data_IF_825096520194
#
_entry.id   IF_825096520194
#
_cell.length_a   1.000
_cell.length_b   1.000
_cell.length_c   1.000
_cell.angle_alpha   90.00
_cell.angle_beta   90.00
_cell.angle_gamma   90.00
#
_symmetry.space_group_name_H-M   'P 1'
#
loop_
_entity.id
_entity.type
_entity.pdbx_description
1 polymer ?
#
# COMPACT_ATOMS: atom_id res chain seq x y z
N UNK A 1 -4.99 21.55 86.35
CA UNK A 1 -4.68 21.94 85.34
C UNK A 1 -4.73 21.09 84.42
N UNK A 2 -5.40 21.34 83.47
CA UNK A 2 -5.62 20.77 81.58
C UNK A 2 -6.63 20.98 81.35
N UNK A 3 -6.44 22.02 80.85
CA UNK A 3 -7.67 23.25 79.92
C UNK A 3 -8.85 22.20 79.03
N UNK A 4 -9.63 22.14 78.58
CA UNK A 4 -10.61 22.26 77.86
C UNK A 4 -10.68 23.65 76.79
N UNK A 5 -10.48 23.35 75.67
CA UNK A 5 -10.98 24.36 75.13
C UNK A 5 -10.40 24.59 73.25
N UNK A 6 -11.42 23.26 72.28
CA UNK A 6 -12.05 24.49 70.99
C UNK A 6 -11.05 24.29 69.91
N UNK A 7 -11.84 23.43 68.93
CA UNK A 7 -11.58 23.67 67.48
C UNK A 7 -11.66 25.24 66.71
N UNK A 8 -11.41 25.77 66.38
CA UNK A 8 -11.47 27.07 65.62
C UNK A 8 -10.70 27.13 64.37
N UNK A 9 -11.87 27.33 63.66
CA UNK A 9 -11.37 26.84 61.90
C UNK A 9 -10.55 27.38 61.40
N UNK A 10 -9.69 27.29 60.06
CA UNK A 10 -9.42 28.62 59.38
C UNK A 10 -9.46 27.68 58.08
N UNK A 11 -10.78 27.81 57.21
CA UNK A 11 -11.13 27.43 55.49
C UNK A 11 -10.78 28.05 54.85
N UNK A 12 -9.59 27.60 54.26
CA UNK A 12 -9.48 28.46 53.14
C UNK A 12 -9.77 27.43 51.48
N UNK A 13 -10.76 28.14 51.36
CA UNK A 13 -11.28 28.07 50.07
C UNK A 13 -10.44 28.24 48.88
N UNK A 14 -9.65 27.92 48.16
CA UNK A 14 -9.13 28.10 47.07
C UNK A 14 -10.03 27.07 46.06
N UNK A 15 -11.05 27.87 45.46
CA UNK A 15 -11.04 27.39 44.07
C UNK A 15 -10.32 27.56 43.03
N UNK A 16 -9.44 26.78 42.19
CA UNK A 16 -8.96 26.91 41.13
C UNK A 16 -10.12 26.29 40.13
N UNK A 17 -10.83 27.11 39.06
CA UNK A 17 -11.29 26.43 38.24
C UNK A 17 -10.79 25.95 37.01
N UNK A 18 -10.60 24.66 36.44
CA UNK A 18 -10.08 24.90 34.98
C UNK A 18 -9.35 24.35 34.32
N UNK A 19 -9.18 22.66 34.30
CA UNK A 19 -8.79 21.96 33.18
C UNK A 19 -9.21 20.80 32.85
N UNK A 20 -9.94 20.11 32.08
CA UNK A 20 -10.31 18.81 31.98
C UNK A 20 -9.19 18.50 31.08
N UNK A 21 -7.79 17.19 31.22
CA UNK A 21 -7.57 16.50 29.92
C UNK A 21 -7.65 15.32 30.45
N UNK A 22 -8.12 14.69 29.67
CA UNK A 22 -8.50 13.15 29.27
C UNK A 22 -6.90 12.87 28.91
N UNK A 23 -6.22 12.07 29.46
CA UNK A 23 -5.01 11.65 29.07
C UNK A 23 -5.82 10.60 28.20
N UNK A 24 -5.90 10.57 26.68
CA UNK A 24 -6.07 9.26 26.03
C UNK A 24 -4.65 8.32 25.66
N UNK A 25 -5.18 7.18 25.83
CA UNK A 25 -4.22 5.50 26.26
C UNK A 25 -3.60 5.80 24.81
N UNK A 26 -2.55 5.55 25.27
CA UNK A 26 -1.33 4.96 24.46
C UNK A 26 -1.67 4.53 22.86
N UNK A 27 -1.31 5.35 22.20
CA UNK A 27 -0.62 4.78 20.83
C UNK A 27 0.38 4.87 20.31
N UNK A 28 1.29 4.00 20.43
CA UNK A 28 2.72 3.62 20.01
C UNK A 28 2.53 2.83 18.56
N UNK A 29 2.70 3.21 17.53
CA UNK A 29 3.13 3.29 16.50
C UNK A 29 3.75 4.41 15.97
N UNK A 30 4.92 4.32 14.74
CA UNK A 30 6.02 3.79 14.70
C UNK A 30 7.51 4.72 14.93
N UNK A 31 8.35 4.28 15.71
CA UNK A 31 9.71 5.24 14.77
C UNK A 31 10.06 4.79 13.40
N UNK A 32 9.70 5.63 12.65
CA UNK A 32 9.94 5.84 11.13
C UNK A 32 11.13 7.24 11.27
N UNK A 33 12.35 6.56 10.76
CA UNK A 33 13.43 7.35 10.62
C UNK A 33 13.41 8.60 9.25
N UNK A 34 13.43 9.70 10.16
CA UNK A 34 13.08 10.57 9.35
C UNK A 34 14.65 10.67 8.05
N UNK A 35 13.93 10.70 6.91
CA UNK A 35 14.53 10.88 5.41
C UNK A 35 14.40 9.70 4.80
N UNK A 36 13.74 8.78 4.81
CA UNK A 36 13.99 7.77 4.04
C UNK A 36 12.30 8.16 3.41
N UNK A 37 12.13 8.45 1.63
CA UNK A 37 11.20 8.40 0.93
C UNK A 37 9.92 7.64 1.46
N UNK A 38 8.92 8.24 0.81
CA UNK A 38 7.61 6.89 1.61
C UNK A 38 7.87 6.07 0.47
N UNK A 39 7.88 4.85 0.69
CA UNK A 39 8.35 4.30 -0.27
C UNK A 39 7.22 3.76 -1.22
N UNK A 40 5.58 3.77 -1.12
CA UNK A 40 4.42 4.02 -1.70
C UNK A 40 4.48 5.32 -2.44
N UNK A 41 4.74 6.77 -2.30
CA UNK A 41 4.78 7.56 -2.70
C UNK A 41 6.46 7.78 -4.17
N UNK A 42 6.99 6.59 -3.34
CA UNK A 42 8.39 6.92 -4.92
C UNK A 42 7.72 5.99 -5.83
N UNK A 43 7.33 4.32 -5.60
CA UNK A 43 6.69 3.99 -6.65
C UNK A 43 5.59 4.48 -7.16
N UNK A 44 4.87 5.05 -7.04
CA UNK A 44 3.92 6.01 -7.64
C UNK A 44 4.41 7.02 -8.90
N UNK A 45 5.01 7.88 -7.67
CA UNK A 45 5.69 8.44 -8.66
C UNK A 45 6.26 8.09 -10.22
N UNK A 46 6.94 7.20 -9.86
CA UNK A 46 8.13 6.26 -11.28
C UNK A 46 6.91 6.00 -11.56
N UNK A 47 6.23 5.13 -11.18
CA UNK A 47 4.60 4.46 -11.68
C UNK A 47 3.85 5.39 -12.77
N UNK A 48 4.04 7.02 -12.41
CA UNK A 48 2.99 8.08 -13.19
C UNK A 48 3.69 8.58 -13.92
N UNK A 49 5.56 8.43 -14.21
CA UNK A 49 6.62 9.09 -14.59
C UNK A 49 6.53 10.60 -13.82
N UNK A 50 6.16 10.78 -12.98
CA UNK A 50 6.64 12.28 -12.25
C UNK A 50 8.06 12.32 -12.28
N UNK A 51 8.95 10.68 -11.08
CA UNK A 51 10.09 10.77 -11.34
C UNK A 51 10.82 9.68 -12.44
N UNK A 52 11.11 9.94 -13.18
CA UNK A 52 12.20 9.11 -14.39
C UNK A 52 13.28 8.68 -13.92
N UNK A 53 13.59 7.58 -13.47
CA UNK A 53 14.83 7.33 -13.11
C UNK A 53 15.44 6.20 -14.30
N UNK A 54 16.88 5.73 -14.34
CA UNK A 54 17.15 5.18 -15.60
C UNK A 54 16.28 3.77 -15.96
N UNK A 55 16.28 3.10 -14.47
CA UNK A 55 15.58 1.71 -14.25
C UNK A 55 15.15 1.78 -12.84
N UNK A 56 13.29 1.37 -12.47
CA UNK A 56 13.45 0.55 -11.80
C UNK A 56 12.58 -0.85 -11.64
N UNK A 57 12.93 -1.34 -10.62
CA UNK A 57 12.37 -2.66 -10.95
C UNK A 57 12.12 -2.90 -9.25
N UNK A 58 10.67 -3.83 -9.09
CA UNK A 58 10.18 -3.91 -7.44
C UNK A 58 9.79 -5.58 -7.54
N UNK A 59 10.02 -6.28 -6.91
CA UNK A 59 10.35 -7.33 -6.48
C UNK A 59 9.18 -7.59 -5.30
N UNK A 60 9.14 -8.74 -4.65
CA UNK A 60 8.34 -9.46 -3.50
C UNK A 60 8.46 -8.42 -2.17
N UNK A 61 9.81 -7.93 -2.32
CA UNK A 61 10.89 -7.51 0.02
C UNK A 61 11.41 -5.82 -0.86
N UNK A 62 11.36 -5.72 -2.08
CA UNK A 62 12.41 -4.69 -2.15
C UNK A 62 11.85 -3.42 -3.56
N UNK A 63 11.95 -2.28 -4.16
CA UNK A 63 12.35 -1.70 -4.87
C UNK A 63 14.06 -1.08 -5.36
N UNK A 64 14.25 -1.67 -6.02
CA UNK A 64 15.89 -1.36 -7.04
C UNK A 64 15.47 -0.35 -8.01
N UNK A 65 16.43 1.03 -7.95
CA UNK A 65 16.25 2.09 -8.52
C UNK A 65 17.42 2.74 -9.05
N UNK A 66 17.91 2.64 -10.33
CA UNK A 66 19.14 3.20 -10.79
C UNK A 66 18.76 4.34 -11.09
N UNK A 67 19.69 5.61 -10.65
CA UNK A 67 19.27 6.57 -11.51
C UNK A 67 20.21 7.44 -12.70
N UNK A 68 20.20 8.15 -13.04
CA UNK A 68 20.20 8.67 -14.24
C UNK A 68 22.59 8.50 -14.46
N UNK A 69 22.66 9.10 -12.93
CA UNK A 69 23.80 8.61 -12.82
C UNK A 69 24.50 7.38 -12.25
N UNK A 70 23.54 5.86 -12.60
CA UNK A 70 24.10 4.85 -12.88
C UNK A 70 24.39 4.20 -11.54
N UNK A 71 23.79 5.24 -10.04
CA UNK A 71 23.73 4.86 -8.86
C UNK A 71 22.31 4.18 -8.56
N UNK A 72 22.57 2.98 -7.92
CA UNK A 72 21.52 2.05 -7.96
C UNK A 72 21.22 2.01 -6.39
N UNK A 73 20.24 1.95 -5.74
CA UNK A 73 19.62 2.42 -4.78
C UNK A 73 18.65 1.13 -4.04
N UNK A 74 18.69 0.25 -3.28
CA UNK A 74 17.54 -0.23 -2.81
C UNK A 74 17.31 0.15 -1.73
N UNK A 75 15.27 0.04 -1.74
CA UNK A 75 14.43 0.10 -1.07
C UNK A 75 13.88 -1.15 -0.45
N UNK A 76 13.57 -1.47 0.94
CA UNK A 76 12.85 -2.30 1.51
C UNK A 76 11.31 -2.13 1.53
N UNK A 77 10.35 -2.78 1.19
CA UNK A 77 9.15 -2.95 1.26
C UNK A 77 8.18 -3.09 2.36
N UNK A 78 7.07 -2.75 2.48
CA UNK A 78 6.72 -2.08 4.23
C UNK A 78 6.61 -4.08 4.27
N UNK A 79 6.81 -4.73 5.71
CA UNK A 79 6.86 -5.39 5.99
C UNK A 79 5.34 -6.59 6.23
N UNK A 80 4.73 -5.55 5.85
CA UNK A 80 3.34 -6.35 6.32
C UNK A 80 2.41 -5.62 4.76
N UNK A 81 2.88 -5.64 3.79
CA UNK A 81 2.32 -4.99 2.18
C UNK A 81 3.10 -5.71 1.01
N UNK A 82 2.47 -6.23 0.49
CA UNK A 82 2.88 -6.54 -0.99
C UNK A 82 2.46 -5.70 -1.91
N UNK A 83 3.76 -5.45 -2.82
CA UNK A 83 3.56 -5.00 -4.03
C UNK A 83 2.89 -5.99 -5.53
N UNK A 84 1.83 -5.31 -5.86
CA UNK A 84 1.05 -6.14 -6.82
C UNK A 84 0.80 -5.32 -8.22
N UNK A 85 1.55 -5.44 -9.11
CA UNK A 85 0.89 -4.94 -10.53
C UNK A 85 0.34 -5.73 -11.69
N UNK A 86 -1.08 -5.32 -12.09
CA UNK A 86 -1.55 -6.06 -13.04
C UNK A 86 -2.27 -5.49 -14.44
N UNK A 87 -1.45 -6.33 -15.21
CA UNK A 87 -1.69 -5.65 -16.97
C UNK A 87 -2.65 -6.94 -17.75
N UNK A 88 -4.14 -6.79 -17.26
CA UNK A 88 -4.76 -7.43 -18.38
C UNK A 88 -4.81 -7.21 -19.45
N UNK A 89 -5.00 -8.00 -20.71
CA UNK A 89 -5.07 -7.96 -22.02
C UNK A 89 -5.68 -8.78 -22.62
N UNK A 90 -6.03 -8.73 -23.87
CA UNK A 90 -7.07 -9.39 -24.85
C UNK A 90 -6.34 -9.71 -26.23
N UNK A 91 -5.36 -9.22 -26.70
CA UNK A 91 -5.01 -10.38 -27.98
C UNK A 91 -3.59 -10.67 -27.89
N UNK A 92 -2.59 -9.82 -26.94
CA UNK A 92 -1.16 -10.09 -26.70
C UNK A 92 -0.89 -9.74 -25.25
N UNK A 93 0.27 -10.23 -25.13
CA UNK A 93 1.47 -10.22 -23.73
C UNK A 93 2.29 -10.67 -23.60
N UNK A 94 3.33 -10.49 -22.83
CA UNK A 94 4.69 -10.54 -22.70
C UNK A 94 4.73 -11.47 -21.16
N UNK A 95 5.66 -12.53 -21.26
CA UNK A 95 6.07 -13.09 -19.75
C UNK A 95 6.52 -12.15 -18.88
N UNK A 96 6.04 -11.59 -17.46
CA UNK A 96 6.63 -11.03 -16.43
C UNK A 96 6.67 -11.48 -15.08
N UNK A 97 7.88 -11.42 -14.29
CA UNK A 97 7.68 -11.91 -13.16
C UNK A 97 8.16 -10.94 -11.76
N UNK A 98 9.06 -10.16 -12.36
CA UNK A 98 9.25 -8.88 -11.50
C UNK A 98 9.05 -7.78 -12.02
N UNK A 99 8.13 -6.86 -11.50
CA UNK A 99 7.53 -5.71 -12.58
C UNK A 99 8.56 -4.79 -12.59
N UNK A 100 9.07 -4.29 -13.74
CA UNK A 100 9.94 -3.33 -14.13
C UNK A 100 8.71 -1.77 -14.82
N UNK A 101 8.80 -1.19 -13.40
CA UNK A 101 8.41 0.18 -12.95
C UNK A 101 8.21 1.22 -14.05
N UNK A 102 9.74 1.21 -15.01
CA UNK A 102 10.24 1.72 -16.00
C UNK A 102 10.34 1.22 -17.76
N UNK A 103 10.10 0.31 -17.80
CA UNK A 103 9.96 -0.80 -18.24
C UNK A 103 9.29 -1.28 -19.15
N UNK A 104 8.37 -2.18 -18.71
CA UNK A 104 6.85 -2.88 -18.65
C UNK A 104 5.89 -1.85 -19.80
N UNK A 105 5.31 -2.44 -20.29
CA UNK A 105 4.10 -2.15 -21.50
C UNK A 105 3.06 -2.59 -21.42
N UNK A 106 2.19 -2.91 -20.82
CA UNK A 106 0.98 -3.72 -21.35
C UNK A 106 0.03 -3.22 -22.44
N UNK A 107 -1.18 -4.45 -22.76
CA UNK A 107 -1.44 -3.68 -23.90
C UNK A 107 -2.68 -3.04 -23.79
N UNK A 108 -3.54 -2.50 -23.00
CA UNK A 108 -4.70 -1.76 -22.44
C UNK A 108 -4.28 -0.43 -21.24
N UNK A 109 -3.36 0.41 -21.95
CA UNK A 109 -3.32 1.54 -21.06
C UNK A 109 -4.06 2.17 -21.41
N UNK A 110 -4.40 3.20 -19.88
CA UNK A 110 -5.58 4.15 -19.65
C UNK A 110 -7.01 3.38 -19.79
N UNK A 111 -7.07 2.67 -19.80
CA UNK A 111 -8.27 2.06 -19.90
C UNK A 111 -8.81 1.85 -18.13
N UNK A 112 -10.26 1.14 -17.94
CA UNK A 112 -10.96 1.16 -17.02
C UNK A 112 -11.51 0.24 -16.70
N UNK A 113 -11.42 -0.83 -15.71
CA UNK A 113 -11.65 -2.39 -15.24
C UNK A 113 -12.69 -1.47 -14.17
N UNK A 114 -13.88 -3.18 -13.79
CA UNK A 114 -14.19 -3.37 -12.55
C UNK A 114 -13.23 -4.12 -12.02
N UNK A 115 -12.70 -4.38 -10.82
CA UNK A 115 -11.84 -5.01 -10.31
C UNK A 115 -12.96 -5.32 -9.23
N UNK A 116 -12.83 -6.96 -8.51
CA UNK A 116 -12.73 -7.26 -7.30
C UNK A 116 -11.94 -8.53 -6.56
N UNK A 117 -11.14 -8.24 -5.94
CA UNK A 117 -10.25 -8.95 -4.65
C UNK A 117 -11.11 -9.69 -3.63
N UNK A 118 -10.84 -10.92 -3.50
CA UNK A 118 -11.31 -11.63 -2.01
C UNK A 118 -9.89 -12.13 -2.42
N UNK A 119 -10.03 -12.11 0.00
CA UNK A 119 -8.61 -13.06 -0.32
C UNK A 119 -9.50 -15.10 0.09
N UNK A 120 -7.97 -15.70 0.48
CA UNK A 120 -8.17 -17.19 0.48
C UNK A 120 -9.83 -17.63 1.82
N UNK A 121 -9.55 -16.51 2.66
CA UNK A 121 -10.72 -16.27 4.10
C UNK A 121 -12.22 -15.94 3.21
N UNK A 122 -12.06 -15.71 2.30
CA UNK A 122 -13.05 -14.53 1.96
C UNK A 122 -13.75 -13.34 2.18
N UNK A 123 -12.70 -12.99 2.76
CA UNK A 123 -12.72 -11.49 3.29
C UNK A 123 -12.56 -10.93 1.86
N UNK A 124 -13.25 -9.61 1.63
CA UNK A 124 -13.53 -8.80 0.47
C UNK A 124 -12.40 -7.38 0.67
N UNK A 125 -11.56 -7.34 0.07
CA UNK A 125 -10.78 -6.37 -0.39
C UNK A 125 -10.74 -5.51 -0.97
N UNK A 126 -11.53 -5.61 -1.89
CA UNK A 126 -11.89 -4.75 -3.09
C UNK A 126 -13.29 -4.90 -3.85
N UNK A 127 -14.66 -4.79 -3.92
CA UNK A 127 -15.37 -5.45 -4.42
C UNK A 127 -16.13 -4.04 -5.46
N UNK A 128 -16.26 -4.57 -6.92
CA UNK A 128 -16.69 -4.08 -8.13
C UNK A 128 -16.62 -2.86 -8.30
N UNK A 129 -15.35 -2.43 -7.80
CA UNK A 129 -13.98 -1.35 -7.95
C UNK A 129 -13.52 -0.51 -8.86
N UNK A 130 -13.80 0.52 -9.60
CA UNK A 130 -13.57 0.97 -10.83
C UNK A 130 -11.83 1.54 -10.65
N UNK A 131 -11.28 0.57 -11.40
CA UNK A 131 -9.60 1.54 -11.43
C UNK A 131 -9.02 1.45 -12.74
N UNK A 132 -8.27 2.55 -12.82
CA UNK A 132 -7.39 2.70 -14.43
C UNK A 132 -6.35 2.30 -14.51
N UNK A 133 -6.10 1.89 -15.56
CA UNK A 133 -4.65 1.47 -15.36
C UNK A 133 -3.89 2.50 -15.97
N UNK A 134 -2.78 2.99 -15.70
CA UNK A 134 -2.02 3.52 -15.73
C UNK A 134 -1.30 3.73 -17.42
N UNK A 135 -0.68 5.38 -18.00
CA UNK A 135 -0.40 5.16 -19.21
C UNK A 135 0.77 3.88 -19.88
N UNK A 136 1.35 3.06 -18.96
CA UNK A 136 2.23 1.96 -19.16
C UNK A 136 0.99 0.88 -18.91
N UNK A 137 -0.43 0.47 -18.77
CA UNK A 137 -1.12 -0.07 -18.92
C UNK A 137 -1.21 -1.52 -18.04
N UNK A 138 -0.97 -0.75 -17.04
CA UNK A 138 -0.36 -1.66 -15.46
C UNK A 138 -1.25 -0.76 -14.21
N UNK A 139 -2.23 -1.78 -13.68
CA UNK A 139 -2.80 -1.12 -12.25
C UNK A 139 -2.09 -1.96 -10.96
N UNK A 140 -1.21 -0.68 -10.34
CA UNK A 140 -0.90 -0.92 -8.94
C UNK A 140 -1.36 -0.87 -7.74
N UNK A 141 -1.20 -2.28 -7.37
CA UNK A 141 -2.20 -2.29 -5.73
C UNK A 141 -1.13 -2.85 -4.74
N UNK A 142 -1.35 -2.04 -3.49
CA UNK A 142 -0.62 -2.80 -2.22
C UNK A 142 -2.00 -3.69 -1.43
N UNK A 143 -1.46 -4.88 -1.18
CA UNK A 143 -2.10 -5.67 -0.44
C UNK A 143 -1.53 -6.52 1.06
N UNK A 144 -2.40 -6.70 1.46
CA UNK A 144 -1.71 -7.55 2.74
C UNK A 144 -1.14 -8.62 2.02
N UNK A 145 0.10 -9.02 2.67
CA UNK A 145 1.32 -10.54 2.55
C UNK A 145 0.59 -11.27 3.22
N UNK A 146 1.47 -12.51 2.90
CA UNK A 146 1.43 -13.92 3.54
C UNK A 146 -0.19 -14.41 3.51
N UNK A 147 -0.66 -14.36 1.81
CA UNK A 147 -2.07 -15.02 2.13
C UNK A 147 -2.33 -14.78 0.59
N UNK A 148 -3.63 -15.96 0.17
CA UNK A 148 -3.50 -15.84 -1.41
C UNK A 148 -5.08 -15.11 -1.46
N UNK A 149 -4.89 -14.47 -2.65
CA UNK A 149 -6.16 -13.61 -3.68
C UNK A 149 -6.78 -14.47 -4.40
N UNK A 150 -8.08 -14.04 -4.70
CA UNK A 150 -8.46 -14.20 -6.30
C UNK A 150 -9.47 -13.06 -7.09
N UNK A 151 -8.43 -12.84 -7.61
CA UNK A 151 -8.64 -11.54 -8.45
C UNK A 151 -9.62 -11.51 -9.38
N UNK A 152 -10.68 -10.73 -9.59
CA UNK A 152 -11.37 -11.17 -11.04
C UNK A 152 -11.48 -9.15 -11.52
N UNK A 153 -11.53 -9.33 -12.75
CA UNK A 153 -11.09 -8.04 -13.68
C UNK A 153 -12.44 -8.42 -14.76
N UNK A 154 -13.12 -7.08 -14.78
CA UNK A 154 -13.93 -6.91 -15.81
C UNK A 154 -13.81 -6.08 -16.42
N UNK A 155 -13.91 -5.97 -18.43
CA UNK A 155 -13.71 -4.75 -19.00
C UNK A 155 -14.89 -5.34 -20.25
N UNK A 156 -15.87 -4.14 -20.42
CA UNK A 156 -16.54 -4.74 -21.80
C UNK A 156 -17.45 -5.70 -21.83
N UNK A 157 -17.53 -6.23 -20.56
CA UNK A 157 -18.58 -7.72 -20.66
C UNK A 157 -17.38 -8.75 -20.48
N UNK A 158 -16.20 -8.52 -20.83
CA UNK A 158 -15.09 -9.86 -20.81
C UNK A 158 -14.96 -9.60 -19.56
N UNK A 159 -14.22 -11.30 -19.06
CA UNK A 159 -13.91 -11.26 -17.90
C UNK A 159 -12.44 -12.48 -17.92
N UNK A 160 -11.76 -11.97 -16.92
CA UNK A 160 -10.33 -12.43 -16.71
C UNK A 160 -10.63 -12.78 -15.03
N UNK A 161 -10.27 -14.24 -14.51
CA UNK A 161 -9.72 -14.37 -13.09
C UNK A 161 -8.66 -15.43 -12.99
N UNK A 162 -7.90 -14.36 -11.75
CA UNK A 162 -6.71 -15.46 -10.74
C UNK A 162 -7.01 -15.48 -9.91
N UNK A 163 -6.09 -16.62 -9.23
CA UNK A 163 -5.30 -16.39 -8.20
C UNK A 163 -4.15 -16.51 -7.80
N UNK A 164 -3.42 -15.81 -7.32
CA UNK A 164 -2.34 -15.53 -6.88
C UNK A 164 -2.07 -15.25 -5.47
N UNK A 165 -0.58 -15.23 -4.60
CA UNK A 165 0.07 -15.55 -3.78
C UNK A 165 0.62 -13.98 -2.96
N UNK A 166 0.74 -13.73 -2.15
CA UNK A 166 1.47 -12.68 -1.57
C UNK A 166 2.86 -12.73 -0.42
N UNK A 167 3.20 -14.03 -0.81
CA UNK A 167 4.71 -14.59 -0.72
C UNK A 167 5.96 -13.81 -0.25
N UNK A 168 6.59 -14.12 0.25
CA UNK A 168 8.40 -13.49 -0.10
C UNK A 168 8.85 -13.43 -1.52
N UNK A 169 8.77 -15.19 -1.85
CA UNK A 169 9.47 -15.28 -3.35
C UNK A 169 8.29 -15.24 -4.39
N UNK A 170 7.03 -14.46 -3.96
CA UNK A 170 5.73 -14.49 -5.26
C UNK A 170 6.32 -13.55 -6.37
N UNK A 171 5.72 -13.50 -7.69
CA UNK A 171 5.68 -12.70 -8.52
C UNK A 171 5.17 -11.26 -8.45
N UNK A 172 5.56 -10.73 -8.64
CA UNK A 172 4.84 -8.98 -8.44
C UNK A 172 4.13 -8.36 -10.01
N UNK A 173 4.45 -8.95 -10.70
CA UNK A 173 3.97 -8.68 -12.25
C UNK A 173 2.92 -9.70 -12.70
N UNK A 174 1.58 -9.09 -13.24
CA UNK A 174 0.97 -10.08 -12.83
C UNK A 174 0.26 -9.90 -14.73
N UNK A 175 0.82 -10.43 -15.85
CA UNK A 175 0.37 -10.34 -16.98
C UNK A 175 -0.65 -11.62 -17.74
N UNK A 176 -1.10 -12.02 -16.66
CA UNK A 176 -1.10 -13.69 -17.11
C UNK A 176 -2.93 -13.50 -17.31
N UNK A 177 -3.57 -12.18 -17.04
CA UNK A 177 -5.21 -12.19 -16.86
C UNK A 177 -5.66 -11.57 -18.33
N UNK A 178 -5.88 -12.59 -19.22
CA UNK A 178 -6.40 -12.54 -20.53
C UNK A 178 -8.08 -12.35 -20.44
N UNK A 179 -8.54 -11.20 -20.77
CA UNK A 179 -9.76 -11.17 -20.77
C UNK A 179 -10.52 -11.83 -21.81
N UNK A 180 -11.78 -12.45 -21.66
CA UNK A 180 -12.29 -13.24 -22.77
C UNK A 180 -13.92 -13.34 -22.02
#
# INVERSE_FOLDING_TARGET
MKKQMWIIGSVAVVIVIGTYLFASNTGRDEAGTANAPNIRTLVEDISTGKETPESASINAKQLIVTDQDQHTTTYDLPENEFFLSIAPYVDQTHPCAIHSLTGCQGEMSNEEFNVTIHDSEGNTLMKDSMMKSGANGFMDLWVPRDRTYLIRIVHDGKVAETQLSTYDNDDTCITTMQLS
#
